data_IF_419133145430
#
_entry.id   IF_419133145430
#
_cell.length_a   1.000
_cell.length_b   1.000
_cell.length_c   1.000
_cell.angle_alpha   90.00
_cell.angle_beta   90.00
_cell.angle_gamma   90.00
#
_symmetry.space_group_name_H-M   'P 1'
#
loop_
_entity.id
_entity.type
_entity.pdbx_description
1 polymer ?
#
# COMPACT_ATOMS: atom_id res chain seq x y z
N UNK A 1 5.75 -16.54 20.62
CA UNK A 1 5.57 -17.18 19.63
C UNK A 1 4.63 -16.56 18.32
N UNK A 2 5.40 -16.76 17.08
CA UNK A 2 4.03 -15.90 15.89
C UNK A 2 2.88 -16.70 16.17
N UNK A 3 2.13 -16.12 15.77
CA UNK A 3 0.51 -16.53 15.08
C UNK A 3 0.16 -16.38 13.74
N UNK A 4 -0.75 -17.42 13.63
CA UNK A 4 -1.30 -16.93 11.99
C UNK A 4 -2.65 -15.92 12.37
N UNK A 5 -2.11 -14.41 11.43
CA UNK A 5 -3.24 -13.28 11.21
C UNK A 5 -4.66 -13.49 10.17
N UNK A 6 -5.65 -13.32 10.95
CA UNK A 6 -7.21 -13.95 10.62
C UNK A 6 -7.48 -12.63 9.34
N UNK A 7 -7.18 -11.01 9.99
CA UNK A 7 -7.89 -10.11 9.64
C UNK A 7 -6.71 -9.42 9.53
N UNK A 8 -6.66 -7.58 8.68
CA UNK A 8 -5.50 -6.75 8.84
C UNK A 8 -4.32 -6.88 8.26
N UNK A 9 -3.48 -5.91 8.00
CA UNK A 9 -2.19 -6.20 7.76
C UNK A 9 -0.95 -6.72 8.47
N UNK A 10 -0.46 -8.01 7.75
CA UNK A 10 0.13 -9.15 8.68
C UNK A 10 1.98 -8.44 9.17
N UNK A 11 2.28 -8.69 10.28
CA UNK A 11 3.32 -8.46 10.51
C UNK A 11 4.43 -9.18 10.69
N UNK A 12 5.69 -9.60 10.12
CA UNK A 12 6.67 -10.49 10.10
C UNK A 12 7.13 -11.14 11.38
N UNK A 13 7.01 -9.61 12.12
CA UNK A 13 7.41 -9.92 13.73
C UNK A 13 6.74 -10.60 14.59
N UNK A 14 5.09 -10.86 14.07
CA UNK A 14 4.17 -11.07 14.86
C UNK A 14 3.53 -12.10 14.18
N UNK A 15 3.36 -12.48 13.28
CA UNK A 15 2.81 -13.18 12.50
C UNK A 15 3.68 -14.56 11.57
N UNK A 16 2.85 -15.72 10.88
CA UNK A 16 3.70 -16.28 9.90
C UNK A 16 3.33 -15.66 8.62
N UNK A 17 4.41 -15.45 7.82
CA UNK A 17 4.36 -15.06 6.47
C UNK A 17 5.08 -15.57 5.44
N UNK A 18 4.67 -16.18 4.40
CA UNK A 18 4.56 -16.39 3.20
C UNK A 18 5.84 -15.19 2.45
N UNK A 19 7.12 -15.26 2.49
CA UNK A 19 7.49 -14.31 1.36
C UNK A 19 6.83 -14.04 0.10
N UNK A 20 7.02 -13.44 -0.60
CA UNK A 20 6.41 -12.75 -1.89
C UNK A 20 7.55 -11.60 -2.43
N UNK A 21 8.85 -12.07 -1.97
CA UNK A 21 10.50 -11.39 -2.35
C UNK A 21 10.00 -11.03 -3.91
N UNK A 22 10.04 -12.43 -4.71
CA UNK A 22 9.99 -12.68 -6.66
C UNK A 22 9.32 -11.51 -6.97
N UNK A 23 7.70 -11.55 -6.33
CA UNK A 23 6.80 -10.81 -6.55
C UNK A 23 7.16 -9.33 -6.62
N UNK A 24 7.57 -8.96 -5.56
CA UNK A 24 8.02 -7.64 -4.80
C UNK A 24 8.93 -6.89 -5.89
N UNK A 25 9.92 -7.98 -6.32
CA UNK A 25 10.77 -7.35 -7.07
C UNK A 25 10.77 -7.35 -8.42
N UNK A 26 9.27 -8.15 -9.00
CA UNK A 26 9.18 -7.83 -10.34
C UNK A 26 8.41 -6.93 -10.18
N UNK A 27 7.61 -6.22 -9.13
CA UNK A 27 6.73 -5.30 -9.22
C UNK A 27 7.30 -3.39 -9.15
N UNK A 28 8.51 -3.89 -7.96
CA UNK A 28 9.31 -2.40 -8.34
C UNK A 28 10.17 -2.40 -9.57
N UNK A 29 10.34 -3.35 -10.19
CA UNK A 29 11.21 -3.17 -11.50
C UNK A 29 9.88 -2.57 -12.57
N UNK A 30 9.08 -3.04 -12.99
CA UNK A 30 7.91 -2.40 -13.55
C UNK A 30 7.36 -0.97 -13.37
N UNK A 31 7.48 -0.45 -12.01
CA UNK A 31 7.26 0.75 -11.31
C UNK A 31 8.73 1.75 -12.37
N UNK A 32 9.70 0.87 -11.75
CA UNK A 32 10.80 1.72 -12.41
C UNK A 32 11.20 2.02 -13.95
N UNK A 33 10.49 0.84 -14.58
CA UNK A 33 10.39 0.82 -16.18
C UNK A 33 9.08 2.13 -16.38
N UNK A 34 8.19 2.74 -15.52
CA UNK A 34 6.81 3.32 -15.71
C UNK A 34 6.06 3.04 -16.29
N UNK A 35 5.44 1.48 -15.66
CA UNK A 35 4.66 0.56 -16.14
C UNK A 35 3.55 1.34 -15.27
N UNK A 36 2.39 1.24 -15.96
CA UNK A 36 0.88 1.31 -14.80
C UNK A 36 0.43 -0.55 -14.57
N UNK A 37 0.60 -0.73 -13.30
CA UNK A 37 0.30 -2.41 -12.73
C UNK A 37 -1.31 -1.82 -12.56
N UNK A 38 -2.02 -3.14 -12.75
CA UNK A 38 -3.12 -3.52 -11.96
C UNK A 38 -3.18 -4.73 -11.47
N UNK A 39 -3.04 -4.83 -9.80
CA UNK A 39 -3.05 -6.06 -8.97
C UNK A 39 -4.66 -6.88 -8.97
N UNK A 40 -4.89 -7.60 -9.82
CA UNK A 40 -6.74 -8.30 -9.65
C UNK A 40 -5.81 -9.52 -8.36
N UNK A 41 -6.88 -9.80 -7.11
CA UNK A 41 -6.77 -10.58 -6.58
C UNK A 41 -8.15 -10.36 -5.46
N UNK A 42 -8.42 -11.62 -5.33
CA UNK A 42 -9.64 -11.75 -4.57
C UNK A 42 -9.38 -10.76 -2.89
N UNK A 43 -10.21 -10.42 -2.30
CA UNK A 43 -10.63 -9.93 -1.33
C UNK A 43 -10.18 -10.83 -0.33
N UNK A 44 -9.02 -10.04 0.85
CA UNK A 44 -8.17 -10.49 1.69
C UNK A 44 -6.96 -11.55 1.04
N UNK A 45 -6.17 -11.52 0.09
CA UNK A 45 -5.50 -11.96 -0.41
C UNK A 45 -3.61 -11.37 -0.15
N UNK A 46 -3.84 -10.79 0.90
CA UNK A 46 -2.78 -9.74 1.54
C UNK A 46 -2.22 -8.68 0.25
N UNK A 47 -2.92 -8.22 -0.49
CA UNK A 47 -2.88 -7.34 -2.02
C UNK A 47 -2.37 -6.03 -0.78
N UNK A 48 -2.97 -5.00 0.44
CA UNK A 48 -2.67 -4.09 1.06
C UNK A 48 -1.62 -4.66 1.82
N UNK A 49 -1.08 -5.52 2.45
CA UNK A 49 0.19 -5.73 2.74
C UNK A 49 1.34 -5.91 1.57
N UNK A 50 1.11 -6.30 0.78
CA UNK A 50 1.94 -6.42 -0.55
C UNK A 50 2.14 -5.12 -1.16
N UNK A 51 1.59 -4.01 -1.23
CA UNK A 51 1.33 -2.54 -1.77
C UNK A 51 2.38 -2.13 -0.47
N UNK A 52 1.82 -2.30 1.07
CA UNK A 52 2.56 -1.42 2.37
C UNK A 52 4.09 -1.86 2.06
N UNK A 53 4.70 -3.67 1.59
CA UNK A 53 5.96 -3.42 1.41
C UNK A 53 6.68 -2.95 0.28
N UNK A 54 6.02 -2.50 -0.92
CA UNK A 54 6.34 -2.03 -1.84
C UNK A 54 6.64 -0.54 -1.29
N UNK A 55 5.82 0.41 -0.71
CA UNK A 55 6.25 1.69 -0.01
C UNK A 55 6.95 1.59 0.49
N UNK A 56 7.55 0.39 1.55
CA UNK A 56 8.63 0.17 2.32
C UNK A 56 9.99 0.59 1.48
N UNK A 57 9.93 -0.73 0.04
CA UNK A 57 11.31 -0.39 -0.30
C UNK A 57 11.28 1.05 -1.30
N UNK A 58 10.27 1.99 -1.73
CA UNK A 58 10.45 2.89 -2.24
C UNK A 58 11.17 4.21 -1.29
N UNK A 59 9.99 3.80 -0.14
CA UNK A 59 10.48 4.81 1.06
C UNK A 59 12.22 4.69 1.00
N UNK A 60 12.86 3.49 2.19
CA UNK A 60 13.78 3.26 1.93
C UNK A 60 15.30 2.64 1.57
N UNK A 61 14.76 2.47 -0.08
CA UNK A 61 15.56 1.87 -0.71
C UNK A 61 16.11 2.74 -2.09
N UNK A 62 14.90 3.76 -2.46
CA UNK A 62 14.97 4.28 -3.70
C UNK A 62 14.79 5.78 -3.51
N UNK A 63 15.80 6.92 -3.67
CA UNK A 63 16.22 7.70 -3.48
C UNK A 63 15.26 8.60 -3.90
N UNK A 64 14.83 9.00 -5.49
CA UNK A 64 14.74 9.23 -6.25
C UNK A 64 13.07 8.93 -6.23
N UNK A 65 12.46 8.24 -5.42
CA UNK A 65 11.09 7.73 -5.36
C UNK A 65 10.36 8.95 -4.69
N UNK A 66 9.51 8.68 -4.31
CA UNK A 66 8.18 9.91 -3.20
C UNK A 66 6.88 9.01 -3.42
N UNK A 67 7.11 7.93 -2.91
CA UNK A 67 5.74 6.54 -2.94
C UNK A 67 4.41 8.07 -2.21
N UNK A 68 3.49 7.64 -2.66
CA UNK A 68 1.90 8.95 -2.07
C UNK A 68 1.47 7.70 -2.11
N UNK A 69 0.75 6.64 -1.42
CA UNK A 69 -0.40 5.91 -0.38
C UNK A 69 -1.75 6.80 -0.96
N UNK A 70 -2.58 6.23 -1.86
CA UNK A 70 -4.21 6.77 -2.04
C UNK A 70 -4.92 5.52 -1.78
N UNK A 71 -5.81 5.60 -0.92
CA UNK A 71 -6.98 4.74 -0.44
C UNK A 71 -8.20 5.37 -0.73
N UNK A 72 -9.12 5.03 -1.78
CA UNK A 72 -10.12 5.29 -2.23
C UNK A 72 -11.03 4.71 -1.89
N UNK A 73 -11.41 3.97 -1.27
CA UNK A 73 -12.28 3.37 -0.55
C UNK A 73 -13.11 4.42 0.33
N UNK A 74 -11.98 5.22 1.03
CA UNK A 74 -12.55 6.67 1.38
C UNK A 74 -14.01 7.32 1.13
N UNK A 75 -13.85 7.55 -0.20
CA UNK A 75 -14.50 8.13 -0.98
C UNK A 75 -15.45 7.58 -1.75
N UNK A 76 -16.11 6.28 -1.30
CA UNK A 76 -17.17 5.48 -2.40
C UNK A 76 -18.47 6.25 -2.22
N UNK A 77 -18.90 6.97 -1.18
CA UNK A 77 -20.08 7.37 -1.13
C UNK A 77 -20.20 9.54 -1.26
N UNK A 78 -18.55 9.56 -1.50
CA UNK A 78 -18.80 11.16 -1.06
C UNK A 78 -19.13 12.24 -2.35
N UNK A 79 -19.39 13.15 -2.54
CA UNK A 79 -20.10 13.83 -3.33
C UNK A 79 -18.58 14.48 -3.69
N UNK A 80 -18.68 15.30 -5.55
CA UNK A 80 -17.12 15.39 -6.24
C UNK A 80 -16.68 16.23 -5.20
N UNK A 81 -17.22 17.42 -4.77
CA UNK A 81 -16.40 18.50 -3.63
C UNK A 81 -15.90 17.81 -2.69
N UNK A 82 -16.23 17.15 -2.24
CA UNK A 82 -15.86 16.17 -0.86
C UNK A 82 -14.40 15.33 -1.35
N UNK A 83 -14.65 14.63 -2.44
CA UNK A 83 -13.53 13.73 -3.03
C UNK A 83 -12.37 14.66 -3.54
N UNK A 84 -12.89 15.89 -4.21
CA UNK A 84 -11.20 16.93 -4.81
C UNK A 84 -10.78 17.55 -3.72
N UNK A 85 -11.26 17.78 -2.34
CA UNK A 85 -11.06 18.26 -0.96
C UNK A 85 -10.11 17.46 -0.87
N UNK A 86 -10.75 16.00 -0.19
CA UNK A 86 -9.62 15.13 0.64
C UNK A 86 -8.77 14.98 -0.16
N UNK A 87 -8.86 14.49 -1.66
CA UNK A 87 -8.06 14.09 -2.52
C UNK A 87 -6.66 15.05 -2.11
N UNK A 88 -7.33 16.86 -1.98
CA UNK A 88 -5.94 17.42 -2.26
C UNK A 88 -5.19 17.48 -0.95
N UNK A 89 -5.79 17.49 0.34
CA UNK A 89 -5.23 16.84 1.02
C UNK A 89 -4.68 15.62 1.25
N UNK A 90 -4.91 14.69 0.86
CA UNK A 90 -4.06 13.44 0.80
C UNK A 90 -2.57 13.62 0.17
N UNK A 91 -2.80 14.60 -1.24
CA UNK A 91 -1.90 15.06 -2.18
C UNK A 91 -0.49 15.62 -1.54
N UNK A 92 -0.79 16.82 -0.23
CA UNK A 92 -0.05 17.76 0.30
C UNK A 92 0.13 17.57 1.70
N UNK A 93 -0.71 16.46 2.58
CA UNK A 93 0.04 16.51 3.53
C UNK A 93 0.70 15.10 3.51
N UNK A 94 2.06 14.88 4.21
CA UNK A 94 2.81 13.86 4.06
C UNK A 94 2.31 13.16 5.18
N UNK A 95 1.30 12.36 5.46
CA UNK A 95 1.13 11.83 6.78
C UNK A 95 1.88 11.15 7.18
N UNK A 96 2.23 11.36 8.37
CA UNK A 96 3.36 11.11 8.86
C UNK A 96 2.77 9.67 9.94
N UNK A 97 2.21 9.14 9.59
CA UNK A 97 1.46 8.09 10.37
C UNK A 97 -0.10 7.31 8.85
N UNK A 98 -0.11 6.65 8.59
CA UNK A 98 -0.65 5.70 8.42
C UNK A 98 -1.71 4.50 9.69
N UNK A 99 -1.95 4.92 10.89
CA UNK A 99 -2.61 4.42 11.70
C UNK A 99 -3.67 3.97 10.91
N UNK A 100 -3.83 3.18 10.83
CA UNK A 100 -4.96 1.92 10.24
C UNK A 100 -5.88 2.40 9.18
N UNK A 101 -4.91 1.07 8.62
CA UNK A 101 -5.71 0.20 7.64
C UNK A 101 -6.64 -0.90 8.83
N UNK A 102 -8.09 -0.01 9.35
CA UNK A 102 -9.16 -1.09 9.50
C UNK A 102 -10.16 -1.62 8.18
#
# INVERSE_FOLDING_TARGET
MRRFGTQGPVHPEKNYVVSRATELADFVMRVKEGRYIVIFAPRQTGKTTFFQRALDVFADEEPDYFPIPLNFEVYEDCTPSVFYTGLYEDLTIPSPNYPGLI
#
